data_IF_325711895236
#
_entry.id   IF_325711895236
#
_cell.length_a   1.000
_cell.length_b   1.000
_cell.length_c   1.000
_cell.angle_alpha   90.00
_cell.angle_beta   90.00
_cell.angle_gamma   90.00
#
_symmetry.space_group_name_H-M   'P 1'
#
loop_
_entity.id
_entity.type
_entity.pdbx_description
1 polymer ?
#
# COMPACT_ATOMS: atom_id res chain seq x y z
N UNK A 1 -21.98 -10.16 -6.40
CA UNK A 1 -20.74 -9.70 -5.72
C UNK A 1 -20.52 -8.32 -5.73
N UNK A 2 -20.54 -7.61 -4.08
CA UNK A 2 -20.84 -6.20 -4.28
C UNK A 2 -19.22 -5.85 -4.59
N UNK A 3 -19.35 -4.56 -5.67
CA UNK A 3 -18.20 -4.02 -5.89
C UNK A 3 -17.44 -2.69 -5.02
N UNK A 4 -16.30 -2.98 -4.17
CA UNK A 4 -15.93 -2.07 -3.25
C UNK A 4 -15.62 -0.56 -4.43
N UNK A 5 -16.29 0.16 -4.18
CA UNK A 5 -15.93 1.48 -3.91
C UNK A 5 -15.14 1.73 -3.05
N UNK A 6 -13.81 2.13 -3.24
CA UNK A 6 -13.13 2.61 -2.16
C UNK A 6 -13.04 4.00 -2.50
N UNK A 7 -13.70 4.91 -1.26
CA UNK A 7 -14.17 6.58 -1.32
C UNK A 7 -12.68 7.14 -1.09
N UNK A 8 -12.17 7.62 -2.33
CA UNK A 8 -11.23 8.11 -2.50
C UNK A 8 -10.30 8.31 -4.15
N UNK A 9 -10.69 7.38 -4.87
CA UNK A 9 -10.31 6.79 -6.02
C UNK A 9 -11.31 7.41 -7.00
N UNK A 10 -10.96 8.76 -7.37
CA UNK A 10 -11.76 9.68 -8.68
C UNK A 10 -10.71 9.04 -9.56
N UNK A 11 -11.62 7.90 -10.80
CA UNK A 11 -10.62 7.71 -11.77
C UNK A 11 -10.68 8.95 -12.98
N UNK A 12 -11.37 10.43 -12.52
CA UNK A 12 -10.93 11.36 -13.38
C UNK A 12 -10.38 12.46 -12.53
N UNK A 13 -9.42 11.64 -11.33
CA UNK A 13 -8.51 12.48 -11.02
C UNK A 13 -6.85 12.21 -11.55
N UNK A 14 -6.21 12.70 -12.61
CA UNK A 14 -5.18 12.46 -12.83
C UNK A 14 -4.57 12.41 -11.66
N UNK A 15 -3.51 11.50 -11.28
CA UNK A 15 -3.02 11.00 -10.25
C UNK A 15 -1.56 12.34 -10.32
N UNK A 16 -1.99 13.50 -9.65
CA UNK A 16 -1.41 14.30 -9.03
C UNK A 16 0.87 14.20 -9.40
N UNK A 17 0.62 12.61 -8.68
CA UNK A 17 1.75 11.83 -8.79
C UNK A 17 1.48 10.80 -8.85
N UNK A 18 2.45 10.43 -9.63
CA UNK A 18 2.26 8.74 -9.79
C UNK A 18 3.53 8.37 -8.99
N UNK A 19 3.07 7.02 -7.39
CA UNK A 19 3.81 6.73 -6.58
C UNK A 19 4.74 5.35 -7.81
N UNK A 20 5.70 5.77 -8.40
CA UNK A 20 6.63 4.97 -9.33
C UNK A 20 7.52 3.70 -7.50
N UNK A 21 6.83 2.63 -7.73
CA UNK A 21 8.10 1.86 -6.62
C UNK A 21 9.46 1.61 -7.77
N UNK A 22 10.49 1.86 -7.38
CA UNK A 22 12.10 1.37 -8.00
C UNK A 22 12.23 0.06 -8.03
N UNK A 23 11.96 -0.33 -9.79
CA UNK A 23 12.57 -1.44 -10.14
C UNK A 23 13.92 -1.99 -9.71
N UNK A 24 14.85 -0.98 -9.10
CA UNK A 24 16.17 -1.05 -8.69
C UNK A 24 16.20 -1.49 -7.17
N UNK A 25 15.22 -2.07 -6.69
CA UNK A 25 14.84 -2.97 -5.41
C UNK A 25 14.93 -4.05 -5.63
N UNK A 26 16.13 -4.58 -6.24
CA UNK A 26 16.64 -6.28 -6.28
C UNK A 26 16.65 -6.96 -4.94
N UNK A 27 15.67 -6.96 -4.26
CA UNK A 27 15.79 -7.77 -2.93
C UNK A 27 14.98 -8.79 -2.03
N UNK A 28 13.68 -8.84 -2.12
CA UNK A 28 12.96 -9.56 -1.79
C UNK A 28 12.16 -10.83 -2.60
N UNK A 29 12.88 -11.54 -2.47
CA UNK A 29 11.84 -12.43 -3.08
C UNK A 29 10.31 -13.07 -3.10
N UNK A 30 9.92 -12.98 -3.62
CA UNK A 30 8.55 -13.21 -4.31
C UNK A 30 7.41 -12.14 -3.81
N UNK A 31 7.87 -11.10 -3.58
CA UNK A 31 7.20 -9.81 -4.11
C UNK A 31 7.33 -8.84 -5.46
N UNK A 32 5.66 -8.60 -5.92
CA UNK A 32 5.46 -8.26 -7.17
C UNK A 32 5.45 -6.79 -6.90
N UNK A 33 6.80 -5.97 -7.43
CA UNK A 33 6.44 -4.66 -7.08
C UNK A 33 5.60 -3.80 -7.91
N UNK A 34 5.06 -4.51 -9.04
CA UNK A 34 4.03 -3.77 -10.25
C UNK A 34 2.99 -4.22 -9.13
N UNK A 35 2.45 -5.30 -8.84
CA UNK A 35 1.32 -5.23 -7.99
C UNK A 35 1.01 -3.84 -7.17
N UNK A 36 1.81 -4.02 -6.38
CA UNK A 36 2.24 -2.73 -5.10
C UNK A 36 1.76 -1.39 -6.02
N UNK A 37 2.35 -1.25 -7.10
CA UNK A 37 2.27 0.28 -7.73
C UNK A 37 0.59 0.26 -8.40
N UNK A 38 0.38 -0.93 -9.01
CA UNK A 38 -1.25 -0.65 -9.66
C UNK A 38 -2.05 -0.31 -8.60
N UNK A 39 -2.01 -1.36 -6.99
CA UNK A 39 -2.79 -1.16 -5.89
C UNK A 39 -2.36 0.33 -5.21
N UNK A 40 -1.56 1.20 -4.67
CA UNK A 40 -1.19 2.26 -4.12
C UNK A 40 -1.30 3.45 -5.34
N UNK A 41 -1.64 3.21 -6.60
CA UNK A 41 -1.94 4.34 -7.58
C UNK A 41 -3.50 4.11 -7.72
N UNK A 42 -4.55 2.86 -7.73
CA UNK A 42 -5.40 2.73 -8.15
C UNK A 42 -5.71 1.81 -9.09
N UNK A 43 -5.13 1.03 -10.11
CA UNK A 43 -5.12 0.66 -11.05
C UNK A 43 -5.61 -0.09 -11.36
N UNK A 44 -7.00 -0.50 -12.01
CA UNK A 44 -7.94 -1.96 -12.39
C UNK A 44 -7.28 -2.85 -13.22
N UNK A 45 -7.60 -3.87 -13.06
CA UNK A 45 -7.92 -4.89 -12.48
C UNK A 45 -6.79 -4.95 -10.70
N UNK A 46 -7.03 -4.14 -9.68
CA UNK A 46 -6.31 -4.99 -8.58
C UNK A 46 -5.80 -6.44 -8.51
N UNK A 47 -4.32 -6.09 -8.37
CA UNK A 47 -4.01 -7.70 -8.26
C UNK A 47 -3.76 -7.99 -6.83
N UNK A 48 -4.34 -9.35 -6.61
CA UNK A 48 -3.96 -9.85 -5.12
C UNK A 48 -2.53 -9.93 -4.88
N UNK A 49 -3.00 -8.77 -3.81
CA UNK A 49 -1.31 -8.86 -2.95
C UNK A 49 -0.88 -9.81 -1.79
N UNK A 50 0.12 -10.81 -1.46
CA UNK A 50 0.60 -11.51 -0.92
C UNK A 50 0.61 -10.66 0.93
N UNK A 51 0.88 -11.15 1.76
CA UNK A 51 1.12 -10.42 2.77
C UNK A 51 2.46 -9.60 3.48
N UNK A 52 3.71 -10.10 2.53
CA UNK A 52 4.69 -8.87 2.18
C UNK A 52 4.33 -7.61 1.26
N UNK A 53 3.59 -7.95 0.33
CA UNK A 53 3.13 -6.53 -0.79
C UNK A 53 2.56 -6.28 0.13
N UNK A 54 1.23 -6.30 0.54
CA UNK A 54 0.63 -5.74 1.48
C UNK A 54 1.35 -4.38 2.44
N UNK A 55 2.01 -5.43 3.36
CA UNK A 55 3.10 -4.88 3.78
C UNK A 55 3.20 -3.70 3.54
N UNK A 56 4.55 -3.57 2.76
CA UNK A 56 5.16 -2.85 1.47
C UNK A 56 4.10 -1.62 0.95
N UNK A 57 3.07 -1.80 0.54
CA UNK A 57 2.04 -1.21 -0.14
C UNK A 57 1.32 -0.19 1.17
N UNK A 58 0.96 -0.39 2.12
CA UNK A 58 1.17 0.29 3.54
C UNK A 58 1.66 1.00 4.01
N UNK A 59 3.30 0.68 3.85
CA UNK A 59 3.94 1.83 4.63
C UNK A 59 4.67 2.78 3.36
N UNK A 60 4.05 2.61 1.62
CA UNK A 60 3.99 3.88 0.68
C UNK A 60 3.30 4.37 0.97
N UNK A 61 1.80 3.72 1.14
CA UNK A 61 0.50 4.70 2.01
C UNK A 61 1.29 5.66 2.61
N UNK A 62 1.25 4.78 3.72
CA UNK A 62 1.69 5.54 4.91
C UNK A 62 2.41 6.90 4.81
N UNK A 63 3.64 6.77 3.98
CA UNK A 63 4.43 7.59 3.81
C UNK A 63 3.68 8.96 2.85
N UNK A 64 3.10 8.30 1.96
CA UNK A 64 2.53 9.70 1.27
C UNK A 64 1.12 10.38 1.91
N UNK A 65 1.03 9.59 3.65
CA UNK A 65 -0.04 10.40 4.13
C UNK A 65 -1.36 10.06 4.00
N UNK A 66 -1.31 8.91 3.80
CA UNK A 66 -2.70 8.25 3.88
C UNK A 66 -3.19 7.54 5.28
N UNK A 67 -4.45 7.67 5.62
CA UNK A 67 -4.63 6.72 6.52
C UNK A 67 -5.00 5.65 7.13
N UNK A 68 -4.87 5.20 8.07
CA UNK A 68 -4.57 3.60 8.70
C UNK A 68 -6.26 3.06 7.90
N UNK A 69 -7.20 3.65 7.88
CA UNK A 69 -8.41 2.99 7.57
C UNK A 69 -8.28 3.04 5.74
N UNK A 70 -8.23 4.28 5.13
CA UNK A 70 -7.83 4.29 3.68
C UNK A 70 -7.05 3.52 3.25
N UNK A 71 -6.20 3.29 3.87
CA UNK A 71 -5.11 1.61 3.64
C UNK A 71 -5.40 0.82 3.80
N UNK A 72 -6.10 0.56 4.53
CA UNK A 72 -7.12 -1.02 4.91
C UNK A 72 -8.07 -1.39 3.81
N UNK A 73 -8.85 0.04 3.71
CA UNK A 73 -9.78 -0.56 2.62
C UNK A 73 -9.28 -0.54 1.37
N UNK A 74 -7.82 0.02 0.85
CA UNK A 74 -7.09 0.01 -0.38
C UNK A 74 -6.42 -1.82 -0.36
N UNK A 75 -6.59 -1.96 0.71
CA UNK A 75 -5.64 -3.28 0.76
C UNK A 75 -6.19 -4.94 1.27
N UNK A 76 -7.68 -4.12 1.55
CA UNK A 76 -8.58 -5.34 1.85
C UNK A 76 -8.45 -5.81 2.88
N UNK A 77 -7.67 -5.31 3.97
CA UNK A 77 -7.12 -5.62 5.49
C UNK A 77 -8.20 -5.41 6.81
N UNK A 78 -7.90 -5.01 7.75
CA UNK A 78 -8.54 -4.27 8.88
C UNK A 78 -7.51 -3.60 9.39
N UNK A 79 -8.28 -2.47 9.67
CA UNK A 79 -7.56 -1.01 10.32
C UNK A 79 -6.94 -1.35 11.13
N UNK A 80 -7.05 -2.14 12.02
CA UNK A 80 -6.39 -2.94 13.52
C UNK A 80 -4.95 -3.19 12.80
N UNK A 81 -4.47 -4.19 11.93
CA UNK A 81 -3.42 -4.18 10.93
C UNK A 81 -2.51 -3.71 10.78
N UNK A 82 -3.13 -2.34 9.81
CA UNK A 82 -2.33 -1.46 9.45
C UNK A 82 -1.83 -0.43 10.87
N UNK A 83 -2.59 -0.43 12.09
CA UNK A 83 -1.86 -0.10 12.84
C UNK A 83 -0.80 -0.28 13.71
N UNK A 84 -0.72 -1.87 13.33
CA UNK A 84 -0.09 -2.88 13.70
C UNK A 84 1.06 -2.79 13.33
N UNK A 85 1.09 -2.60 11.83
CA UNK A 85 1.94 -2.58 11.28
C UNK A 85 3.20 -1.42 11.17
N UNK A 86 2.55 0.01 11.49
CA UNK A 86 2.55 1.24 12.01
C UNK A 86 3.41 1.20 12.85
N UNK A 87 3.05 0.43 13.84
CA UNK A 87 4.22 0.49 15.50
C UNK A 87 4.82 -0.45 15.71
N UNK A 88 5.45 -0.99 14.90
CA UNK A 88 6.34 -2.18 14.55
C UNK A 88 7.20 -1.41 13.42
N UNK A 89 7.27 -0.06 12.81
CA UNK A 89 7.99 0.30 11.81
C UNK A 89 8.61 1.28 12.46
N UNK A 90 7.83 2.12 13.50
CA UNK A 90 7.88 2.85 14.45
C UNK A 90 9.25 2.25 15.39
N UNK A 91 9.23 1.13 16.12
CA UNK A 91 10.31 0.71 16.51
C UNK A 91 11.33 0.16 15.85
N UNK A 92 11.68 -0.38 15.01
CA UNK A 92 12.72 -0.58 13.82
C UNK A 92 13.43 0.67 13.61
N UNK A 93 12.60 1.93 13.16
CA UNK A 93 13.37 3.02 13.26
C UNK A 93 13.93 3.51 14.21
N UNK A 94 13.65 3.20 15.75
CA UNK A 94 14.56 3.10 17.14
C UNK A 94 15.63 2.48 17.28
N UNK A 95 15.11 1.59 17.31
CA UNK A 95 16.44 0.64 17.18
C UNK A 95 17.76 0.31 16.36
N UNK A 96 17.21 1.14 14.87
CA UNK A 96 18.41 0.98 14.16
C UNK A 96 19.29 2.19 13.85
N UNK A 97 19.32 3.48 15.28
CA UNK A 97 19.48 4.52 15.44
C UNK A 97 21.09 4.06 16.75
#
# INVERSE_FOLDING_TARGET
>A
MPAFHVKGIDPAREPARRVYVSTTATGVPGVDYLAIERVVNGDLPLPSLNEAEQKLAARLMTREGLGAEEIAECLGVEPRTVTRWRAAWKKEEREGS
#
